data_IF_081774346366
#
_entry.id   IF_081774346366
#
_cell.length_a   1.000
_cell.length_b   1.000
_cell.length_c   1.000
_cell.angle_alpha   90.00
_cell.angle_beta   90.00
_cell.angle_gamma   90.00
#
_symmetry.space_group_name_H-M   'P 1'
#
loop_
_entity.id
_entity.type
_entity.pdbx_description
1 polymer ?
#
# COMPACT_ATOMS: atom_id res chain seq x y z
N UNK A 1 -0.84 -17.91 -10.75
CA UNK A 1 -1.04 -19.15 -11.75
C UNK A 1 -0.52 -20.52 -11.10
N UNK A 2 -0.34 -20.01 -9.52
CA UNK A 2 0.36 -20.73 -8.92
C UNK A 2 -1.04 -21.80 -7.88
N UNK A 3 -1.90 -21.07 -7.74
CA UNK A 3 -3.12 -21.45 -6.86
C UNK A 3 -4.42 -22.41 -8.08
N UNK A 4 -4.46 -21.79 -9.03
CA UNK A 4 -4.60 -22.93 -10.15
C UNK A 4 -3.91 -24.26 -10.83
N UNK A 5 -2.67 -23.93 -10.56
CA UNK A 5 -1.96 -24.87 -11.08
C UNK A 5 -1.68 -26.22 -9.90
N UNK A 6 -2.25 -25.97 -8.78
CA UNK A 6 -2.26 -26.91 -7.88
C UNK A 6 -3.65 -27.64 -7.24
N UNK A 7 -4.79 -26.65 -8.28
CA UNK A 7 -5.56 -27.11 -8.10
C UNK A 7 -6.08 -26.85 -6.61
N UNK A 8 -5.96 -25.78 -5.79
CA UNK A 8 -6.00 -25.90 -4.12
C UNK A 8 -7.54 -24.46 -4.90
N UNK A 9 -8.12 -24.10 -5.37
CA UNK A 9 -8.75 -22.70 -5.57
C UNK A 9 -9.48 -23.03 -4.48
N UNK A 10 -10.23 -23.86 -4.01
CA UNK A 10 -11.07 -24.39 -2.92
C UNK A 10 -10.77 -23.95 -1.40
N UNK A 11 -9.15 -24.06 -1.12
CA UNK A 11 -9.17 -24.12 -0.05
C UNK A 11 -8.69 -22.70 0.11
N UNK A 12 -8.43 -22.13 -0.75
CA UNK A 12 -7.89 -20.58 -1.13
C UNK A 12 -9.32 -20.08 -0.57
N UNK A 13 -10.64 -19.90 -1.29
CA UNK A 13 -11.73 -19.47 -1.12
C UNK A 13 -12.40 -19.96 0.18
N UNK A 14 -12.31 -20.88 0.72
CA UNK A 14 -12.83 -21.12 2.21
C UNK A 14 -11.94 -20.73 3.14
N UNK A 15 -10.82 -20.06 2.74
CA UNK A 15 -9.84 -19.19 3.75
C UNK A 15 -10.44 -17.87 3.52
N UNK A 16 -10.98 -17.06 2.61
CA UNK A 16 -11.32 -16.14 1.26
C UNK A 16 -12.51 -15.91 2.66
N UNK A 17 -13.26 -16.85 2.59
CA UNK A 17 -15.20 -16.65 3.34
C UNK A 17 -14.57 -16.56 5.08
N UNK A 18 -13.55 -17.20 5.30
CA UNK A 18 -13.38 -17.02 6.65
C UNK A 18 -12.55 -15.52 7.24
N UNK A 19 -12.73 -15.06 6.54
CA UNK A 19 -11.64 -13.76 6.42
C UNK A 19 -12.55 -12.72 6.35
N UNK A 20 -13.55 -13.07 5.82
CA UNK A 20 -15.02 -12.00 5.18
C UNK A 20 -15.95 -12.16 5.80
N UNK A 21 -16.06 -13.15 6.71
CA UNK A 21 -16.74 -13.72 8.07
C UNK A 21 -16.40 -12.80 9.29
N UNK A 22 -14.69 -13.01 9.48
CA UNK A 22 -14.02 -12.64 10.47
C UNK A 22 -14.15 -10.93 10.59
N UNK A 23 -13.76 -10.10 9.08
CA UNK A 23 -14.49 -8.78 8.60
C UNK A 23 -15.39 -8.23 8.90
N UNK A 24 -16.37 -9.00 9.27
CA UNK A 24 -17.91 -8.86 9.06
C UNK A 24 -18.51 -8.71 10.24
N UNK A 25 -18.18 -9.53 11.50
CA UNK A 25 -18.74 -10.11 12.42
C UNK A 25 -18.53 -9.10 13.37
N UNK A 26 -17.69 -8.14 13.35
CA UNK A 26 -17.47 -6.81 14.25
C UNK A 26 -19.00 -5.69 13.87
N UNK A 27 -18.42 -5.84 12.18
CA UNK A 27 -19.99 -4.97 11.83
C UNK A 27 -21.07 -4.96 12.80
N UNK A 28 -21.98 -6.62 12.57
CA UNK A 28 -23.17 -7.11 12.88
C UNK A 28 -23.22 -6.69 14.45
N UNK A 29 -21.98 -7.03 15.20
CA UNK A 29 -21.90 -6.85 16.61
C UNK A 29 -22.25 -5.25 16.81
N UNK A 30 -21.44 -4.23 16.26
CA UNK A 30 -22.04 -2.53 16.43
C UNK A 30 -23.37 -2.63 16.25
N UNK A 31 -24.10 -2.57 14.97
CA UNK A 31 -25.11 -2.45 14.46
C UNK A 31 -26.03 -3.13 15.59
N UNK A 32 -25.81 -4.33 16.04
CA UNK A 32 -26.58 -4.76 17.21
C UNK A 32 -26.75 -4.03 18.19
N UNK A 33 -25.28 -3.99 18.62
CA UNK A 33 -25.67 -3.02 19.83
C UNK A 33 -25.97 -1.23 19.63
N UNK A 34 -25.96 -0.95 18.84
CA UNK A 34 -26.70 0.27 18.33
C UNK A 34 -27.96 0.35 18.01
N UNK A 35 -28.57 -0.88 17.59
CA UNK A 35 -30.02 -1.00 17.72
C UNK A 35 -30.73 -1.46 19.19
N UNK A 36 -29.70 -2.31 19.71
CA UNK A 36 -30.06 -2.89 21.09
C UNK A 36 -30.58 -1.06 22.04
N UNK A 37 -29.29 -0.32 22.06
CA UNK A 37 -29.44 0.60 22.58
C UNK A 37 -30.41 2.12 22.38
N UNK A 38 -30.72 2.10 20.69
CA UNK A 38 -31.91 2.61 20.94
C UNK A 38 -33.06 2.33 21.26
N UNK A 39 -33.59 1.20 20.90
CA UNK A 39 -35.01 0.48 21.41
C UNK A 39 -35.06 0.72 22.96
N UNK A 40 -34.07 0.39 23.79
CA UNK A 40 -33.90 0.54 25.07
C UNK A 40 -34.69 2.14 25.70
N UNK A 41 -33.41 3.43 25.20
CA UNK A 41 -33.76 4.63 25.25
C UNK A 41 -35.10 4.43 24.72
N UNK A 42 -35.96 4.48 23.73
CA UNK A 42 -37.20 4.97 23.21
C UNK A 42 -37.88 3.79 23.79
N UNK A 43 -37.80 2.91 24.71
CA UNK A 43 -38.94 2.22 26.10
C UNK A 43 -38.77 3.28 27.21
N UNK A 44 -37.90 3.60 27.61
CA UNK A 44 -37.74 4.60 28.45
C UNK A 44 -38.82 5.69 28.48
N UNK A 45 -37.97 6.48 26.68
CA UNK A 45 -39.18 7.57 26.28
C UNK A 45 -40.43 7.40 26.76
N UNK A 46 -41.06 6.74 26.03
CA UNK A 46 -42.09 6.61 25.92
C UNK A 46 -42.87 6.11 26.81
N UNK A 47 -41.79 5.00 28.05
CA UNK A 47 -42.38 5.28 29.47
C UNK A 47 -42.93 5.77 30.05
N UNK A 48 -41.74 7.04 29.99
CA UNK A 48 -41.68 8.60 30.56
C UNK A 48 -43.02 9.69 30.22
N UNK A 49 -43.13 9.53 28.62
CA UNK A 49 -44.56 10.23 27.93
C UNK A 49 -45.87 9.37 28.30
N UNK A 50 -45.84 7.97 28.44
CA UNK A 50 -47.34 7.52 28.91
C UNK A 50 -47.01 7.99 30.25
N UNK A 51 -46.47 7.64 31.57
CA UNK A 51 -46.82 8.39 32.60
C UNK A 51 -47.05 9.60 32.88
N UNK A 52 -46.33 10.82 32.24
CA UNK A 52 -46.87 11.87 32.10
C UNK A 52 -48.81 12.25 31.78
N UNK A 53 -49.29 11.18 30.40
CA UNK A 53 -49.86 11.47 29.96
C UNK A 53 -50.93 11.21 30.97
N UNK A 54 -51.22 9.91 31.58
CA UNK A 54 -51.17 9.16 32.61
C UNK A 54 -52.04 9.99 33.89
N UNK A 55 -50.58 11.31 34.10
CA UNK A 55 -50.81 12.09 35.20
C UNK A 55 -51.83 13.04 34.45
N UNK A 56 -51.92 13.45 33.73
CA UNK A 56 -52.55 14.42 33.07
C UNK A 56 -53.96 14.04 32.93
N UNK A 57 -54.28 12.81 32.69
CA UNK A 57 -55.38 12.20 32.81
C UNK A 57 -56.02 11.77 33.82
N UNK A 58 -55.61 11.83 34.89
CA UNK A 58 -55.90 11.53 36.47
C UNK A 58 -56.35 12.60 36.87
N UNK A 59 -55.75 14.02 36.54
CA UNK A 59 -56.24 15.21 37.62
C UNK A 59 -57.26 15.48 37.22
N UNK A 60 -58.16 16.35 37.96
CA UNK A 60 -59.29 16.99 38.28
C UNK A 60 -59.47 18.31 36.66
N UNK A 61 -60.27 18.04 35.91
CA UNK A 61 -60.85 18.77 34.99
C UNK A 61 -60.21 20.38 35.47
N UNK A 62 -59.23 21.33 34.77
CA UNK A 62 -59.15 22.78 34.98
C UNK A 62 -57.87 22.82 35.75
N UNK A 63 -56.93 21.67 36.16
CA UNK A 63 -55.67 21.83 37.17
C UNK A 63 -54.21 22.14 35.65
N UNK A 64 -54.53 21.73 34.01
CA UNK A 64 -53.50 22.31 33.84
C UNK A 64 -54.80 23.18 32.10
N UNK A 65 -53.91 23.96 31.74
CA UNK A 65 -54.45 24.68 30.62
C UNK A 65 -53.89 23.58 28.99
N UNK A 66 -55.35 23.48 28.30
CA UNK A 66 -55.57 22.27 27.26
C UNK A 66 -53.98 22.70 26.05
N UNK A 67 -53.49 24.09 26.32
CA UNK A 67 -52.22 24.15 25.26
C UNK A 67 -51.24 23.60 26.36
N UNK A 68 -51.21 23.94 27.21
CA UNK A 68 -50.02 23.40 27.94
C UNK A 68 -49.80 21.57 27.87
N UNK A 69 -50.95 20.67 28.02
CA UNK A 69 -50.98 19.70 27.94
C UNK A 69 -50.35 19.29 26.17
N UNK A 70 -51.02 19.85 25.48
CA UNK A 70 -50.64 20.01 24.24
C UNK A 70 -48.63 19.70 23.68
N UNK A 71 -48.16 21.16 24.49
CA UNK A 71 -46.86 21.44 24.45
C UNK A 71 -46.08 20.34 25.05
N UNK A 72 -46.60 19.55 26.51
CA UNK A 72 -45.60 19.03 26.94
C UNK A 72 -45.35 17.27 25.87
N UNK A 73 -47.03 17.19 25.39
CA UNK A 73 -46.79 15.76 24.13
C UNK A 73 -45.73 15.92 22.97
N UNK A 74 -45.98 17.24 22.81
CA UNK A 74 -45.43 17.69 21.35
C UNK A 74 -43.63 17.66 21.78
N UNK A 75 -43.18 18.33 22.49
CA UNK A 75 -41.96 18.37 22.86
C UNK A 75 -41.57 17.25 23.72
N UNK A 76 -42.35 16.26 24.11
CA UNK A 76 -41.59 15.12 24.92
C UNK A 76 -41.16 14.16 23.57
N UNK A 77 -42.36 14.07 22.56
CA UNK A 77 -41.81 12.68 21.36
C UNK A 77 -40.92 13.68 20.09
N UNK A 78 -40.56 15.10 20.45
CA UNK A 78 -39.74 15.86 19.66
C UNK A 78 -38.13 15.77 20.32
N UNK A 79 -38.39 15.76 21.99
CA UNK A 79 -36.83 15.11 22.29
C UNK A 79 -36.71 14.15 21.61
N UNK A 80 -37.47 13.03 22.48
CA UNK A 80 -37.20 11.14 22.12
C UNK A 80 -36.41 11.67 20.68
N UNK A 81 -37.05 11.92 19.35
CA UNK A 81 -36.44 11.72 17.81
C UNK A 81 -34.89 12.42 17.97
N UNK A 82 -34.72 13.73 18.78
CA UNK A 82 -33.95 14.16 18.74
C UNK A 82 -32.96 13.28 19.16
N UNK A 83 -32.57 13.05 20.83
CA UNK A 83 -31.83 12.12 21.18
C UNK A 83 -31.36 10.69 20.61
N UNK A 84 -32.34 10.14 19.59
CA UNK A 84 -32.29 8.97 18.71
C UNK A 84 -30.80 9.49 17.44
N UNK A 85 -31.27 10.38 17.04
CA UNK A 85 -30.39 11.08 16.36
C UNK A 85 -28.99 11.59 16.77
N UNK A 86 -29.14 12.10 18.03
CA UNK A 86 -27.61 12.80 18.88
C UNK A 86 -27.16 10.68 18.50
N UNK A 87 -27.40 10.41 19.45
CA UNK A 87 -26.86 9.11 19.86
C UNK A 87 -26.18 8.17 18.23
N UNK A 88 -26.83 8.07 17.70
CA UNK A 88 -26.98 8.09 16.26
C UNK A 88 -25.34 8.55 15.96
N UNK A 89 -25.39 9.82 15.71
CA UNK A 89 -24.66 10.91 15.02
C UNK A 89 -23.26 10.50 16.11
N UNK A 90 -23.11 10.68 17.66
CA UNK A 90 -22.18 10.10 18.31
C UNK A 90 -21.53 8.62 18.09
N UNK A 91 -21.85 7.95 17.97
CA UNK A 91 -21.73 6.65 17.89
C UNK A 91 -20.96 6.12 16.22
N UNK A 92 -21.38 7.29 15.34
CA UNK A 92 -20.98 6.96 14.17
C UNK A 92 -19.63 8.05 14.30
N UNK A 93 -19.25 9.00 14.77
CA UNK A 93 -18.36 10.23 15.68
C UNK A 93 -17.30 8.70 15.70
N UNK A 94 -17.70 8.49 16.86
CA UNK A 94 -16.37 7.45 18.33
C UNK A 94 -16.28 6.07 16.56
N UNK A 95 -17.01 5.95 15.79
CA UNK A 95 -16.42 4.92 15.05
C UNK A 95 -15.45 5.61 13.99
N UNK A 96 -15.35 6.76 13.32
CA UNK A 96 -14.81 7.32 12.37
C UNK A 96 -12.98 8.09 13.23
N UNK A 97 -13.62 8.23 14.72
CA UNK A 97 -12.22 8.85 15.32
C UNK A 97 -11.33 7.94 15.28
N UNK A 98 -11.75 6.35 15.50
CA UNK A 98 -10.41 5.31 15.47
C UNK A 98 -9.79 5.68 14.52
N UNK A 99 -10.54 5.99 12.62
CA UNK A 99 -9.09 6.16 11.68
C UNK A 99 -8.34 7.40 12.01
N UNK A 100 -9.18 8.13 12.75
CA UNK A 100 -7.58 9.54 12.68
C UNK A 100 -6.56 9.07 13.98
N UNK A 101 -7.23 8.14 14.67
CA UNK A 101 -6.29 7.66 15.71
C UNK A 101 -4.91 6.67 15.22
N UNK A 102 -5.47 5.90 14.64
CA UNK A 102 -4.59 5.06 13.11
C UNK A 102 -3.41 5.66 12.28
N UNK A 103 -4.08 7.28 11.98
CA UNK A 103 -3.11 7.82 11.30
C UNK A 103 -2.22 8.35 12.42
N UNK A 104 -2.57 9.30 13.23
CA UNK A 104 -1.55 9.28 14.56
C UNK A 104 -0.62 8.44 15.29
N UNK A 105 -0.94 7.31 14.67
CA UNK A 105 -0.31 5.95 15.28
C UNK A 105 1.38 6.04 14.31
N UNK A 106 0.83 6.43 12.83
CA UNK A 106 2.02 6.51 11.76
C UNK A 106 2.79 7.66 11.79
N UNK A 107 2.28 8.73 12.26
CA UNK A 107 2.68 10.31 12.18
C UNK A 107 4.10 10.26 13.08
N UNK A 108 4.15 9.34 14.02
CA UNK A 108 4.94 9.18 15.44
C UNK A 108 5.72 8.13 14.96
N UNK A 109 5.99 7.52 13.91
CA UNK A 109 7.24 6.61 13.56
C UNK A 109 8.55 7.07 13.32
N UNK A 110 9.63 6.42 13.79
CA UNK A 110 10.81 6.83 13.34
C UNK A 110 10.96 7.47 12.32
N UNK A 111 11.76 8.44 11.67
CA UNK A 111 11.87 8.81 10.34
C UNK A 111 13.05 8.21 9.73
N UNK A 112 13.30 7.64 8.33
CA UNK A 112 14.73 7.50 7.86
C UNK A 112 15.28 8.72 8.50
N UNK A 113 16.69 8.14 8.04
CA UNK A 113 17.77 9.22 7.99
C UNK A 113 17.60 9.89 6.87
N UNK A 114 17.70 11.49 6.90
CA UNK A 114 17.61 12.30 5.75
C UNK A 114 18.45 12.33 4.81
N UNK A 115 17.44 12.44 3.66
CA UNK A 115 18.09 11.97 2.74
C UNK A 115 19.50 12.96 2.20
N UNK A 116 19.79 14.06 2.44
CA UNK A 116 20.91 15.15 3.08
C UNK A 116 21.20 15.22 4.05
N UNK A 117 22.90 14.92 4.59
CA UNK A 117 23.55 15.35 5.54
C UNK A 117 24.34 16.52 5.36
N UNK A 118 24.04 17.91 5.63
CA UNK A 118 24.60 18.98 5.52
C UNK A 118 26.15 18.76 5.68
N UNK A 119 26.32 17.91 7.39
CA UNK A 119 27.35 17.93 7.40
C UNK A 119 28.44 16.81 7.33
N UNK A 120 28.25 15.87 6.60
CA UNK A 120 28.76 14.99 5.97
C UNK A 120 28.67 14.55 4.56
N UNK A 121 28.59 15.49 3.63
CA UNK A 121 28.35 15.74 2.41
C UNK A 121 29.83 15.09 1.87
N UNK A 122 29.90 14.05 0.69
CA UNK A 122 31.01 13.46 0.65
C UNK A 122 31.55 14.79 -0.85
N UNK A 123 32.56 14.68 -1.15
CA UNK A 123 33.84 15.92 -1.68
C UNK A 123 32.85 15.84 -3.37
N UNK A 124 32.74 17.36 -3.95
CA UNK A 124 32.27 16.73 -5.08
C UNK A 124 33.13 16.32 -6.24
N UNK A 125 34.41 15.92 -6.27
CA UNK A 125 35.29 14.96 -6.42
C UNK A 125 35.02 13.42 -6.40
N UNK A 126 33.91 13.22 -5.41
CA UNK A 126 33.33 11.73 -5.03
C UNK A 126 32.61 11.20 -5.72
N UNK A 127 32.84 10.09 -6.77
CA UNK A 127 34.15 9.16 -6.74
C UNK A 127 35.24 10.02 -7.47
N UNK A 128 36.38 10.00 -6.91
CA UNK A 128 37.63 10.79 -7.35
C UNK A 128 38.03 10.40 -9.24
N UNK A 129 37.38 9.16 -10.01
CA UNK A 129 37.85 8.84 -10.95
C UNK A 129 36.46 8.37 -11.58
N UNK A 130 36.07 8.94 -13.05
CA UNK A 130 34.93 8.33 -13.47
C UNK A 130 34.42 9.40 -14.79
N UNK A 131 34.43 8.88 -15.98
CA UNK A 131 34.21 9.86 -17.04
C UNK A 131 32.78 9.82 -16.98
N UNK A 132 31.61 10.67 -17.26
CA UNK A 132 30.65 11.28 -17.38
C UNK A 132 29.98 11.49 -19.08
N UNK A 133 29.78 10.60 -19.68
CA UNK A 133 29.18 11.53 -21.40
C UNK A 133 28.18 10.88 -21.41
N UNK A 134 26.68 11.83 -20.79
CA UNK A 134 25.29 10.80 -21.60
C UNK A 134 24.68 11.29 -23.13
N UNK A 135 24.59 9.77 -23.41
CA UNK A 135 24.07 9.39 -25.00
C UNK A 135 23.27 7.92 -24.75
N UNK A 136 21.68 8.84 -24.15
CA UNK A 136 20.19 8.56 -24.00
C UNK A 136 20.20 7.31 -24.93
N UNK A 137 20.36 7.83 -26.34
CA UNK A 137 19.75 6.90 -27.57
C UNK A 137 20.78 5.45 -28.05
N UNK A 138 22.24 5.77 -27.60
CA UNK A 138 23.50 4.43 -27.76
C UNK A 138 22.70 3.51 -26.55
N UNK A 139 22.49 3.69 -25.79
CA UNK A 139 22.12 2.86 -24.27
C UNK A 139 21.02 2.11 -24.95
N UNK A 140 19.91 2.11 -25.50
CA UNK A 140 19.25 1.10 -26.24
C UNK A 140 19.83 -0.15 -27.09
N UNK A 141 20.87 0.58 -28.05
CA UNK A 141 21.68 -0.44 -28.74
C UNK A 141 22.65 -1.19 -28.06
N UNK A 142 23.24 -0.49 -27.01
CA UNK A 142 24.25 -1.76 -25.96
C UNK A 142 23.30 -2.65 -24.96
N UNK A 143 22.26 -2.45 -25.26
CA UNK A 143 21.45 -3.34 -24.46
C UNK A 143 20.66 -4.31 -25.44
N UNK A 144 20.76 -4.08 -26.58
CA UNK A 144 20.12 -5.04 -27.50
C UNK A 144 18.16 -4.61 -27.40
N UNK A 145 17.99 -3.83 -26.76
CA UNK A 145 16.35 -3.25 -26.72
C UNK A 145 15.70 -2.95 -27.85
N UNK A 146 16.99 -2.43 -28.78
CA UNK A 146 16.63 -0.97 -29.97
C UNK A 146 15.41 -1.86 -30.49
N UNK A 147 15.57 -3.34 -31.14
CA UNK A 147 14.94 -3.93 -31.88
C UNK A 147 13.44 -4.00 -31.26
N UNK A 148 13.67 -4.53 -30.06
CA UNK A 148 12.21 -4.89 -29.22
C UNK A 148 11.36 -3.48 -28.78
N UNK A 149 11.70 -2.08 -28.08
CA UNK A 149 11.34 -1.02 -28.82
C UNK A 149 10.89 -0.60 -30.03
N UNK A 150 11.55 -0.96 -30.99
CA UNK A 150 11.15 -0.46 -32.54
C UNK A 150 9.58 -1.37 -32.94
N UNK A 151 9.57 -2.35 -32.59
CA UNK A 151 8.76 -3.58 -33.00
C UNK A 151 7.52 -2.59 -31.85
N UNK A 152 7.44 -1.93 -31.33
CA UNK A 152 6.32 -1.30 -30.83
C UNK A 152 5.50 -0.17 -31.34
N UNK A 153 4.29 -0.14 -31.43
CA UNK A 153 3.98 0.84 -32.04
C UNK A 153 4.35 2.33 -31.22
N UNK A 154 4.12 2.55 -30.36
CA UNK A 154 4.39 3.77 -29.18
C UNK A 154 6.23 3.85 -29.18
N UNK A 155 6.59 2.82 -29.61
CA UNK A 155 8.60 2.91 -29.22
C UNK A 155 8.68 2.71 -27.74
N UNK A 156 9.19 4.05 -27.50
CA UNK A 156 9.79 4.75 -26.27
C UNK A 156 8.55 4.78 -25.33
N UNK A 157 7.35 5.58 -26.49
CA UNK A 157 5.93 5.94 -25.41
C UNK A 157 5.03 5.40 -25.05
N UNK A 158 5.17 4.05 -25.50
CA UNK A 158 4.94 2.79 -25.29
C UNK A 158 4.11 2.40 -23.45
N UNK A 159 2.94 2.02 -23.51
CA UNK A 159 2.44 2.06 -21.91
C UNK A 159 3.31 1.13 -21.33
N UNK A 160 3.75 1.10 -19.78
CA UNK A 160 4.14 -0.10 -18.76
C UNK A 160 2.82 -0.50 -18.13
N UNK A 161 2.57 -1.93 -18.26
CA UNK A 161 1.30 -2.48 -17.86
C UNK A 161 1.89 -3.01 -16.32
N UNK A 162 1.03 -2.65 -15.40
CA UNK A 162 1.45 -2.92 -13.76
C UNK A 162 2.05 -3.80 -14.04
N UNK A 163 3.41 -4.24 -12.67
CA UNK A 163 4.59 -4.62 -12.41
C UNK A 163 5.55 -4.97 -13.73
N UNK A 164 5.45 -4.19 -14.69
CA UNK A 164 5.48 -4.61 -15.63
C UNK A 164 5.60 -6.08 -16.80
N UNK A 165 4.26 -6.37 -16.72
CA UNK A 165 3.79 -7.87 -16.92
C UNK A 165 3.79 -7.76 -18.74
N UNK A 166 3.88 -6.94 -19.46
CA UNK A 166 3.75 -6.57 -20.78
C UNK A 166 5.78 -7.16 -21.18
N UNK A 167 6.75 -7.36 -20.40
CA UNK A 167 8.16 -7.22 -20.80
C UNK A 167 8.33 -9.24 -19.99
N UNK A 168 9.22 -9.42 -20.72
CA UNK A 168 10.13 -10.68 -20.21
C UNK A 168 10.95 -10.32 -19.29
N UNK A 169 11.04 -11.53 -18.55
CA UNK A 169 12.14 -11.50 -17.09
C UNK A 169 13.58 -10.99 -18.14
N UNK A 170 14.15 -11.52 -18.53
CA UNK A 170 15.06 -10.90 -19.37
C UNK A 170 15.09 -9.45 -20.15
N UNK A 171 14.08 -9.26 -20.57
CA UNK A 171 13.92 -7.53 -20.83
C UNK A 171 13.67 -6.67 -19.66
N UNK A 172 13.74 -6.83 -18.43
CA UNK A 172 13.45 -6.14 -17.58
C UNK A 172 14.58 -6.05 -17.16
N UNK A 173 15.78 -7.02 -16.86
CA UNK A 173 17.36 -6.90 -16.67
C UNK A 173 18.13 -6.23 -17.37
N UNK A 174 17.72 -6.06 -18.90
CA UNK A 174 18.31 -4.93 -19.69
C UNK A 174 17.98 -3.76 -19.51
N UNK A 175 16.47 -3.64 -19.27
CA UNK A 175 16.28 -2.44 -18.71
C UNK A 175 16.78 -1.46 -17.40
N UNK A 176 16.65 -2.97 -16.25
CA UNK A 176 17.72 -2.23 -15.33
C UNK A 176 19.48 -1.78 -16.07
N UNK A 177 20.33 -2.84 -16.41
CA UNK A 177 21.25 -2.06 -17.12
C UNK A 177 21.33 -1.31 -18.06
N UNK A 178 20.12 -0.77 -18.61
CA UNK A 178 20.10 0.05 -19.52
C UNK A 178 20.39 1.40 -18.19
N UNK A 179 19.05 1.65 -17.12
CA UNK A 179 19.40 2.32 -16.20
C UNK A 179 20.44 2.53 -15.67
N UNK A 180 21.39 1.46 -15.27
CA UNK A 180 22.79 1.46 -14.83
C UNK A 180 23.61 2.12 -15.72
N UNK A 181 23.78 1.83 -17.03
CA UNK A 181 23.90 2.37 -18.24
C UNK A 181 24.48 4.13 -17.97
N UNK A 182 23.23 4.36 -18.06
CA UNK A 182 22.75 6.13 -17.91
C UNK A 182 23.61 6.94 -16.74
N UNK A 183 23.50 6.19 -15.64
CA UNK A 183 23.82 6.72 -14.11
C UNK A 183 25.42 6.94 -14.35
N UNK A 184 25.98 5.60 -15.22
CA UNK A 184 27.12 5.98 -15.34
C UNK A 184 28.00 6.04 -13.88
N UNK A 185 28.00 5.34 -12.91
CA UNK A 185 27.96 4.82 -11.39
C UNK A 185 29.66 4.39 -11.29
N UNK A 186 30.36 4.89 -10.49
CA UNK A 186 32.04 4.11 -10.38
C UNK A 186 32.21 3.03 -9.69
N UNK A 187 31.07 3.09 -9.15
CA UNK A 187 30.51 1.88 -8.13
C UNK A 187 29.15 0.99 -8.43
N UNK A 188 29.01 -0.19 -9.09
CA UNK A 188 28.32 -0.52 -9.80
C UNK A 188 28.26 -2.25 -8.89
N UNK A 189 26.83 -2.26 -7.86
CA UNK A 189 26.49 -3.39 -6.97
C UNK A 189 25.37 -4.40 -8.20
N UNK A 190 26.08 -5.71 -8.48
CA UNK A 190 24.68 -6.39 -9.13
C UNK A 190 24.61 -7.38 -8.27
N UNK A 191 23.01 -7.71 -7.40
CA UNK A 191 22.34 -8.41 -7.29
C UNK A 191 21.89 -9.52 -8.20
N UNK A 192 22.24 -10.59 -7.86
CA UNK A 192 21.51 -11.37 -9.06
C UNK A 192 21.49 -11.06 -10.57
N UNK A 193 21.63 -10.35 -10.87
CA UNK A 193 21.55 -9.73 -12.59
C UNK A 193 21.65 -10.41 -13.68
N UNK A 194 21.84 -12.01 -13.50
CA UNK A 194 21.89 -12.81 -14.28
C UNK A 194 20.69 -14.00 -13.95
N UNK A 195 20.26 -13.88 -12.94
CA UNK A 195 18.80 -14.92 -12.41
C UNK A 195 17.92 -14.79 -13.37
N UNK A 196 17.14 -15.98 -14.04
CA UNK A 196 16.54 -16.33 -14.35
C UNK A 196 16.51 -15.75 -16.12
N UNK A 197 17.39 -15.58 -16.36
CA UNK A 197 17.84 -15.47 -18.29
C UNK A 197 18.63 -16.31 -18.81
N UNK A 198 17.94 -16.43 -20.00
CA UNK A 198 18.56 -17.75 -21.36
C UNK A 198 19.94 -17.09 -21.21
N UNK A 199 20.66 -17.94 -21.79
CA UNK A 199 22.00 -17.95 -21.74
C UNK A 199 22.44 -16.76 -23.06
N UNK A 200 21.97 -16.65 -24.15
CA UNK A 200 21.89 -16.16 -24.52
C UNK A 200 21.77 -14.43 -24.40
N UNK A 201 20.94 -13.75 -24.00
CA UNK A 201 20.77 -12.73 -22.86
C UNK A 201 21.42 -12.37 -22.07
N UNK A 202 21.61 -13.62 -21.40
CA UNK A 202 23.04 -13.63 -20.28
C UNK A 202 24.49 -13.07 -20.91
N UNK A 203 24.98 -13.93 -22.14
CA UNK A 203 26.12 -13.37 -22.84
C UNK A 203 26.43 -12.01 -22.58
N UNK A 204 24.90 -11.48 -23.94
CA UNK A 204 24.64 -9.84 -23.63
C UNK A 204 25.15 -9.25 -22.50
N UNK A 205 24.46 -9.34 -21.42
CA UNK A 205 24.82 -8.55 -20.45
C UNK A 205 25.77 -8.49 -19.69
N UNK A 206 26.56 -10.23 -19.66
CA UNK A 206 28.01 -9.87 -19.28
C UNK A 206 28.29 -9.35 -20.15
N UNK A 207 28.77 -9.63 -21.31
CA UNK A 207 29.67 -8.20 -22.43
C UNK A 207 29.46 -6.99 -22.07
N UNK A 208 28.41 -6.43 -21.70
CA UNK A 208 27.86 -5.33 -21.72
C UNK A 208 28.22 -5.06 -20.61
N UNK A 209 28.40 -5.09 -19.26
CA UNK A 209 28.86 -5.21 -18.25
C UNK A 209 30.53 -5.16 -18.33
N UNK A 210 30.98 -5.83 -18.56
CA UNK A 210 32.65 -5.73 -19.36
C UNK A 210 32.90 -4.82 -19.94
N UNK A 211 32.42 -4.87 -21.19
CA UNK A 211 32.60 -3.60 -21.95
C UNK A 211 32.12 -2.00 -21.68
N UNK A 212 30.95 -1.48 -20.79
CA UNK A 212 30.92 -0.03 -20.62
C UNK A 212 31.12 -0.01 -19.14
N UNK A 213 31.81 -0.91 -18.10
CA UNK A 213 32.17 -0.37 -16.83
C UNK A 213 33.86 -1.28 -16.40
N UNK A 214 34.11 -1.60 -17.52
CA UNK A 214 36.23 -2.18 -17.34
C UNK A 214 36.86 -0.94 -16.50
N UNK A 215 36.63 0.34 -16.81
CA UNK A 215 36.77 1.54 -15.68
C UNK A 215 36.33 1.62 -14.31
N UNK A 216 35.06 1.06 -13.91
CA UNK A 216 34.22 1.20 -12.61
C UNK A 216 34.39 -0.23 -11.55
N UNK A 217 34.36 -0.18 -10.14
CA UNK A 217 34.47 -0.73 -9.44
C UNK A 217 33.10 -2.02 -9.54
N UNK A 218 33.00 -2.73 -10.01
CA UNK A 218 31.94 -3.95 -9.81
C UNK A 218 31.97 -4.64 -9.05
N UNK A 219 31.12 -5.05 -8.11
CA UNK A 219 30.85 -5.88 -6.78
C UNK A 219 29.73 -6.82 -7.10
N UNK A 220 29.36 -8.16 -7.33
CA UNK A 220 28.50 -9.09 -8.23
C UNK A 220 28.31 -10.22 -7.28
N UNK A 221 26.77 -10.03 -6.71
CA UNK A 221 25.90 -11.27 -5.33
C UNK A 221 25.73 -12.41 -6.80
N UNK A 222 26.49 -13.81 -7.06
CA UNK A 222 25.95 -14.29 -7.92
C UNK A 222 25.88 -15.97 -6.84
N UNK A 223 24.83 -16.47 -7.31
CA UNK A 223 24.74 -17.98 -7.42
C UNK A 223 25.35 -18.88 -8.30
N UNK A 224 25.93 -18.40 -9.35
CA UNK A 224 26.04 -19.58 -10.26
C UNK A 224 28.04 -19.11 -10.53
N UNK A 225 28.48 -20.37 -10.62
CA UNK A 225 29.87 -20.44 -10.56
C UNK A 225 30.37 -19.53 -11.80
N UNK A 226 29.82 -20.01 -13.00
CA UNK A 226 30.40 -19.53 -14.02
C UNK A 226 30.42 -18.03 -13.83
N UNK A 227 29.35 -17.39 -13.42
CA UNK A 227 29.44 -15.92 -13.56
C UNK A 227 30.91 -15.13 -13.09
N UNK A 228 31.31 -16.17 -11.85
CA UNK A 228 32.19 -15.86 -10.95
C UNK A 228 33.51 -15.83 -11.44
N UNK A 229 34.14 -16.58 -12.54
CA UNK A 229 35.19 -17.24 -13.10
C UNK A 229 36.28 -16.14 -13.77
N UNK A 230 35.44 -15.28 -13.81
CA UNK A 230 36.55 -13.92 -14.69
C UNK A 230 37.02 -12.98 -13.51
N UNK A 231 36.30 -12.59 -12.59
CA UNK A 231 36.14 -11.53 -11.71
C UNK A 231 37.79 -11.46 -11.19
N UNK A 232 38.30 -10.54 -10.80
CA UNK A 232 39.62 -10.34 -10.29
C UNK A 232 39.89 -10.51 -9.15
N UNK A 233 38.82 -10.54 -7.98
CA UNK A 233 38.80 -11.28 -6.32
C UNK A 233 37.45 -11.88 -6.41
N UNK A 234 37.19 -13.15 -5.57
CA UNK A 234 36.14 -13.83 -5.35
C UNK A 234 36.11 -13.88 -4.17
N UNK A 235 34.55 -13.20 -2.83
CA UNK A 235 34.63 -13.51 -1.53
C UNK A 235 33.77 -14.70 -1.10
N UNK A 236 34.24 -15.52 -0.37
CA UNK A 236 33.17 -16.79 0.24
C UNK A 236 32.85 -15.99 1.38
N UNK A 237 31.81 -16.17 1.62
CA UNK A 237 31.37 -15.90 3.64
C UNK A 237 30.80 -17.25 3.92
N UNK A 238 31.22 -17.64 4.54
CA UNK A 238 30.42 -18.42 5.30
C UNK A 238 30.24 -18.20 6.83
N UNK A 239 28.55 -18.37 7.17
CA UNK A 239 28.31 -18.44 8.52
C UNK A 239 28.47 -16.96 9.33
N UNK A 240 28.51 -16.18 8.33
CA UNK A 240 28.04 -14.35 8.46
C UNK A 240 28.57 -13.80 9.63
#
# INVERSE_FOLDING_TARGET
MTIRAFEEEGHFFAKCLDLIDANSSPFFHNFAAKEWLIQRLETIGNCVLASAALCIALLPPGTFSSGFVGMTMSHGLSMNLSLVLAIENQCTLANHIVSVERLNQHMHIPSEAPEVMEDNRPPPTWPAAGNVDICDLQVLGKCQLRDTVQEKKERLDSSVVKDGSNWSMGQKQLFCLGHALIRKSQILVLDEATASVDNGTNMILQKTIRTEFGDCTVITLAHRIPTVMDYDLVLSMEDG
#
